data_IF_114827209910
#
_entry.id   IF_114827209910
#
_cell.length_a   1.000
_cell.length_b   1.000
_cell.length_c   1.000
_cell.angle_alpha   90.00
_cell.angle_beta   90.00
_cell.angle_gamma   90.00
#
_symmetry.space_group_name_H-M   'P 1'
#
loop_
_entity.id
_entity.type
_entity.pdbx_description
1 polymer ?
#
# COMPACT_ATOMS: atom_id res chain seq x y z
N UNK A 1 -9.85 -23.29 -89.49
CA UNK A 1 -8.10 -22.24 -88.59
C UNK A 1 -8.63 -21.73 -87.35
N UNK A 2 -7.61 -22.14 -86.74
CA UNK A 2 -7.52 -22.14 -85.22
C UNK A 2 -6.62 -21.26 -84.74
N UNK A 3 -7.12 -20.58 -84.20
CA UNK A 3 -6.62 -19.81 -82.20
C UNK A 3 -7.29 -17.95 -82.17
N UNK A 4 -6.56 -17.55 -80.97
CA UNK A 4 -8.19 -16.87 -80.20
C UNK A 4 -7.07 -15.54 -80.01
N UNK A 5 -7.87 -14.31 -79.96
CA UNK A 5 -6.92 -13.11 -79.20
C UNK A 5 -7.63 -12.66 -77.84
N UNK A 6 -6.80 -12.77 -76.27
CA UNK A 6 -7.24 -13.39 -75.72
C UNK A 6 -7.17 -12.32 -74.49
N UNK A 7 -8.09 -11.94 -73.96
CA UNK A 7 -8.63 -11.49 -72.38
C UNK A 7 -7.68 -11.17 -71.54
N UNK A 8 -6.80 -10.31 -71.55
CA UNK A 8 -6.28 -10.04 -70.23
C UNK A 8 -6.62 -8.78 -69.39
N UNK A 9 -7.39 -9.45 -68.36
CA UNK A 9 -8.41 -9.22 -67.86
C UNK A 9 -6.99 -8.08 -66.28
N UNK A 10 -7.04 -7.07 -66.02
CA UNK A 10 -6.06 -6.76 -65.34
C UNK A 10 -6.89 -6.25 -63.77
N UNK A 11 -6.39 -7.41 -63.10
CA UNK A 11 -6.60 -7.34 -61.87
C UNK A 11 -5.72 -6.72 -61.03
N UNK A 12 -6.55 -5.69 -60.51
CA UNK A 12 -5.71 -4.84 -59.79
C UNK A 12 -6.00 -5.25 -58.81
N UNK A 13 -4.17 -5.90 -58.21
CA UNK A 13 -4.78 -6.38 -56.36
C UNK A 13 -4.65 -4.77 -55.55
N UNK A 14 -5.70 -4.30 -55.40
CA UNK A 14 -5.72 -3.75 -54.07
C UNK A 14 -5.37 -4.34 -52.39
N UNK A 15 -4.18 -4.31 -51.99
CA UNK A 15 -3.42 -4.63 -51.21
C UNK A 15 -4.01 -3.85 -50.10
N UNK A 16 -5.27 -3.94 -49.33
CA UNK A 16 -5.77 -3.29 -48.27
C UNK A 16 -4.75 -3.45 -47.23
N UNK A 17 -3.53 -2.43 -46.75
CA UNK A 17 -3.09 -2.31 -45.41
C UNK A 17 -4.09 -1.83 -44.46
N UNK A 18 -4.47 -3.24 -43.48
CA UNK A 18 -5.27 -2.94 -42.05
C UNK A 18 -3.94 -2.48 -41.36
N UNK A 19 -3.79 -1.53 -40.86
CA UNK A 19 -2.64 -0.97 -39.63
C UNK A 19 -3.60 -1.73 -38.71
N UNK A 20 -2.93 -2.56 -38.03
CA UNK A 20 -3.10 -2.92 -37.09
C UNK A 20 -3.10 -1.78 -35.66
N UNK A 21 -3.70 -1.67 -35.52
CA UNK A 21 -4.06 -0.81 -33.99
C UNK A 21 -3.91 -1.62 -33.08
N UNK A 22 -2.29 -1.61 -32.45
CA UNK A 22 -1.91 -2.31 -31.39
C UNK A 22 -2.39 -1.24 -30.57
N UNK A 23 -3.78 -1.32 -29.62
CA UNK A 23 -3.79 -0.85 -28.30
C UNK A 23 -3.05 -1.18 -27.34
N UNK A 24 -1.73 -0.64 -26.94
CA UNK A 24 -0.94 -0.66 -26.00
C UNK A 24 -1.71 -0.46 -24.62
N UNK A 25 -2.42 -1.52 -23.90
CA UNK A 25 -2.35 -1.17 -22.72
C UNK A 25 -1.28 -1.17 -21.77
N UNK A 26 -0.98 0.13 -21.76
CA UNK A 26 -0.05 0.71 -20.29
C UNK A 26 -0.51 0.14 -18.84
N UNK A 27 -0.15 -1.45 -18.50
CA UNK A 27 -0.45 -1.53 -16.95
C UNK A 27 0.39 -0.59 -16.58
N UNK A 28 -0.19 0.34 -16.15
CA UNK A 28 0.69 0.96 -14.44
C UNK A 28 1.02 -0.28 -13.57
N UNK A 29 2.67 0.08 -13.39
CA UNK A 29 3.16 -0.93 -12.64
C UNK A 29 2.34 -0.50 -11.17
N UNK A 30 1.16 -0.62 -10.56
CA UNK A 30 1.40 -0.56 -8.72
C UNK A 30 2.55 -0.86 -8.21
N UNK A 31 3.67 -0.05 -8.16
CA UNK A 31 5.07 -0.25 -7.34
C UNK A 31 3.98 -0.36 -6.04
N UNK A 32 4.70 -1.71 -5.17
CA UNK A 32 4.50 -1.78 -4.08
C UNK A 32 5.81 -1.42 -3.08
N UNK A 33 5.58 -0.55 -2.57
CA UNK A 33 6.81 0.14 -1.22
C UNK A 33 6.26 -0.14 -0.28
N UNK A 34 7.29 0.42 0.70
CA UNK A 34 7.30 -0.13 2.00
C UNK A 34 7.26 0.75 3.14
N UNK A 35 6.66 1.15 4.19
CA UNK A 35 6.94 2.03 5.71
C UNK A 35 8.25 1.33 6.40
N UNK A 36 9.03 1.39 7.16
CA UNK A 36 9.97 0.68 8.02
C UNK A 36 10.15 2.01 8.92
N UNK A 37 10.10 1.52 10.45
CA UNK A 37 10.02 2.00 11.46
C UNK A 37 9.79 1.17 13.05
N UNK A 38 10.19 1.66 14.23
CA UNK A 38 10.01 0.88 15.21
C UNK A 38 9.39 1.28 16.09
N UNK A 39 8.30 0.05 16.60
CA UNK A 39 7.57 0.92 17.85
C UNK A 39 8.43 0.68 18.75
N UNK A 40 8.15 1.54 19.78
CA UNK A 40 8.86 1.92 21.15
C UNK A 40 7.45 1.97 22.37
N UNK A 41 7.91 2.28 23.61
CA UNK A 41 7.11 2.73 24.36
C UNK A 41 7.96 3.78 25.07
N UNK A 42 7.12 5.28 25.10
CA UNK A 42 7.86 6.71 25.72
C UNK A 42 8.69 5.88 26.81
N UNK A 43 8.61 5.23 27.69
CA UNK A 43 9.74 5.45 29.01
C UNK A 43 10.65 4.01 28.82
N UNK A 44 10.95 3.74 27.62
CA UNK A 44 11.91 2.67 27.36
C UNK A 44 10.91 1.78 26.93
N UNK A 45 12.02 0.40 27.37
CA UNK A 45 11.55 -1.33 26.98
C UNK A 45 10.47 -1.37 27.97
N UNK A 46 9.64 -2.39 27.08
CA UNK A 46 8.42 -2.99 27.72
C UNK A 46 8.08 -4.08 27.83
N UNK A 47 8.48 -5.45 28.42
CA UNK A 47 8.38 -6.56 28.16
C UNK A 47 6.35 -6.79 28.25
N UNK A 48 6.14 -7.17 26.85
CA UNK A 48 4.71 -7.92 26.50
C UNK A 48 4.30 -9.11 26.55
N UNK A 49 3.00 -9.10 27.42
CA UNK A 49 2.16 -10.39 27.49
C UNK A 49 2.85 -11.35 26.54
N UNK A 50 3.15 -12.73 26.52
CA UNK A 50 3.37 -14.17 26.06
C UNK A 50 2.15 -13.88 24.75
N UNK A 51 2.04 -14.17 23.49
CA UNK A 51 1.19 -13.79 22.79
C UNK A 51 0.73 -12.52 22.25
N UNK A 52 1.07 -11.27 22.87
CA UNK A 52 0.70 -10.27 22.20
C UNK A 52 0.55 -9.92 21.04
N UNK A 53 -0.18 -9.32 20.31
CA UNK A 53 0.32 -9.12 19.00
C UNK A 53 0.69 -7.20 18.39
N UNK A 54 1.10 -6.73 17.91
CA UNK A 54 1.52 -5.13 17.04
C UNK A 54 0.93 -5.40 15.91
N UNK A 55 -0.41 -4.64 16.15
CA UNK A 55 -0.67 -4.33 15.18
C UNK A 55 -0.29 -2.99 14.25
N UNK A 56 0.33 -2.97 13.22
CA UNK A 56 0.54 -1.00 12.72
C UNK A 56 -0.57 -1.01 11.08
N UNK A 57 -1.10 -0.03 11.40
CA UNK A 57 -1.77 -0.14 9.90
C UNK A 57 -1.66 1.50 9.58
N UNK A 58 -1.17 1.53 8.56
CA UNK A 58 -0.98 2.67 7.37
C UNK A 58 -2.49 3.03 6.89
N UNK A 59 -3.10 4.53 7.23
CA UNK A 59 -4.10 5.33 6.52
C UNK A 59 -3.76 5.92 6.27
N UNK A 60 -4.88 6.62 5.05
CA UNK A 60 -4.83 7.91 4.47
C UNK A 60 -6.26 8.39 4.73
N UNK A 61 -5.39 9.55 5.53
CA UNK A 61 -6.89 10.49 6.14
C UNK A 61 -6.84 11.57 5.03
N UNK A 62 -6.40 11.65 3.75
CA UNK A 62 -6.49 12.85 2.75
C UNK A 62 -8.03 13.58 2.83
N UNK A 63 -9.22 12.96 3.60
CA UNK A 63 -10.23 14.03 3.72
C UNK A 63 -10.76 13.56 5.21
N UNK A 64 -10.79 14.76 5.81
CA UNK A 64 -10.93 14.86 7.29
C UNK A 64 -12.79 14.46 7.59
N UNK A 65 -13.46 14.49 6.28
CA UNK A 65 -14.64 14.11 6.60
C UNK A 65 -15.02 12.68 5.57
N UNK A 66 -14.02 12.14 5.67
CA UNK A 66 -13.91 10.85 4.79
C UNK A 66 -13.77 9.95 5.61
N UNK A 67 -14.11 8.56 5.45
CA UNK A 67 -13.93 6.75 6.43
C UNK A 67 -12.01 6.78 6.22
N UNK A 68 -11.33 7.35 6.93
CA UNK A 68 -9.75 6.33 7.18
C UNK A 68 -10.17 5.09 6.38
N UNK A 69 -9.10 4.89 5.39
CA UNK A 69 -8.85 4.09 4.83
C UNK A 69 -7.81 3.72 4.46
N UNK A 70 -8.14 1.87 5.20
CA UNK A 70 -6.54 1.45 5.39
C UNK A 70 -5.55 0.82 3.52
N UNK A 71 -4.54 1.73 3.93
CA UNK A 71 -3.71 1.45 2.50
C UNK A 71 -2.59 0.22 3.15
N UNK A 72 -2.25 -0.31 3.94
CA UNK A 72 -1.39 -0.99 4.16
C UNK A 72 -1.40 -1.63 5.72
N UNK A 73 -0.89 -2.76 5.85
CA UNK A 73 -0.91 -3.18 7.72
C UNK A 73 -0.17 -4.37 7.64
N UNK A 74 0.48 -4.31 8.58
CA UNK A 74 1.36 -5.35 9.03
C UNK A 74 0.89 -5.75 10.62
N UNK A 75 0.90 -6.98 10.94
CA UNK A 75 0.30 -7.71 11.77
C UNK A 75 1.61 -8.50 12.71
N UNK A 76 2.13 -8.31 13.90
CA UNK A 76 3.49 -8.89 14.29
C UNK A 76 3.05 -9.64 15.34
N UNK A 77 2.61 -10.78 15.01
CA UNK A 77 2.46 -12.01 15.96
C UNK A 77 3.63 -12.21 17.39
N UNK A 78 3.02 -13.01 18.60
CA UNK A 78 4.37 -13.20 19.29
C UNK A 78 4.97 -11.98 20.01
N UNK A 79 4.82 -11.00 19.59
CA UNK A 79 5.51 -9.73 20.75
C UNK A 79 5.98 -9.73 21.84
N UNK A 80 7.12 -10.33 22.59
CA UNK A 80 7.16 -10.36 23.66
C UNK A 80 7.93 -9.14 24.22
N UNK A 81 8.46 -8.31 23.37
CA UNK A 81 8.77 -7.07 24.13
C UNK A 81 8.86 -5.61 23.08
N UNK A 82 8.96 -4.53 23.48
CA UNK A 82 9.48 -3.29 22.66
C UNK A 82 10.61 -2.65 22.87
N UNK A 83 11.27 -2.89 21.99
CA UNK A 83 11.34 -1.69 21.08
C UNK A 83 10.66 -2.93 20.15
N UNK A 84 9.58 -3.01 19.31
CA UNK A 84 10.19 -3.89 17.89
C UNK A 84 9.89 -3.25 16.51
N UNK A 85 10.57 -3.85 15.65
CA UNK A 85 10.15 -3.06 13.90
C UNK A 85 9.27 -3.84 13.25
N UNK A 86 8.83 -2.94 12.07
CA UNK A 86 7.73 -3.09 11.55
C UNK A 86 7.92 -2.98 10.31
N UNK A 87 7.67 -3.66 9.10
CA UNK A 87 8.02 -2.84 7.71
C UNK A 87 6.11 -3.16 7.23
N UNK A 88 5.35 -1.89 7.30
CA UNK A 88 4.10 -2.19 6.51
C UNK A 88 4.26 -1.86 4.58
N UNK A 89 4.07 -2.89 4.20
CA UNK A 89 4.00 -2.58 2.68
C UNK A 89 2.81 -2.08 2.28
N UNK A 90 2.76 -1.32 1.52
CA UNK A 90 1.61 -0.37 1.13
C UNK A 90 1.36 -0.54 -0.96
N UNK A 91 0.41 0.06 -1.22
CA UNK A 91 0.42 0.77 -2.63
C UNK A 91 0.69 1.69 -3.25
N UNK A 92 1.56 2.18 -3.82
CA UNK A 92 1.56 3.57 -4.13
C UNK A 92 -0.07 4.32 -4.98
N UNK A 93 -0.68 3.39 -6.12
CA UNK A 93 -1.59 3.56 -6.67
C UNK A 93 -2.45 3.95 -5.38
N UNK A 94 -2.53 3.45 -4.42
CA UNK A 94 -3.39 3.84 -3.24
C UNK A 94 -3.66 4.46 -2.66
N UNK A 95 -2.22 5.47 -2.64
CA UNK A 95 -2.00 7.18 -1.63
C UNK A 95 -2.89 8.32 -2.59
N UNK A 96 -3.15 8.92 -1.76
CA UNK A 96 -2.86 10.70 -2.52
C UNK A 96 -1.76 11.22 -2.77
N UNK A 97 -1.27 11.15 -3.86
CA UNK A 97 -0.25 12.28 -3.56
C UNK A 97 -0.68 13.26 -2.75
N UNK A 98 0.15 14.62 -1.57
CA UNK A 98 0.42 15.34 -1.09
C UNK A 98 -0.63 15.36 0.16
N UNK A 99 -0.90 14.21 0.19
CA UNK A 99 -2.02 14.17 1.53
C UNK A 99 -1.90 13.78 2.72
N UNK A 100 -2.47 13.88 3.62
CA UNK A 100 -1.89 13.43 5.19
C UNK A 100 -2.32 12.24 5.40
N UNK A 101 -1.22 11.43 5.71
CA UNK A 101 -1.41 9.97 6.43
C UNK A 101 -1.40 9.84 7.81
N UNK A 102 -1.82 8.33 8.32
CA UNK A 102 -1.44 8.44 9.57
C UNK A 102 -1.06 7.15 9.63
N UNK A 103 -0.30 6.54 10.69
CA UNK A 103 0.35 5.68 11.15
C UNK A 103 -0.70 4.94 12.77
N UNK A 104 -1.48 4.12 12.30
CA UNK A 104 -2.32 3.59 13.91
C UNK A 104 -1.37 2.03 14.02
N UNK A 105 -1.37 2.28 15.10
CA UNK A 105 -0.49 1.47 15.68
C UNK A 105 -1.01 0.50 17.38
N UNK A 106 -2.01 -0.21 17.12
CA UNK A 106 -2.70 -1.15 18.35
C UNK A 106 -1.69 -2.41 19.10
N UNK A 107 -1.59 -2.40 20.12
CA UNK A 107 -0.86 -3.75 20.78
C UNK A 107 -1.85 -4.16 21.37
N UNK A 108 -2.21 -5.66 21.50
CA UNK A 108 -3.26 -6.38 21.95
C UNK A 108 -2.88 -7.52 22.47
N UNK A 109 -3.90 -7.74 23.62
CA UNK A 109 -3.69 -9.32 24.10
C UNK A 109 -4.71 -10.08 23.96
N UNK A 110 -4.51 -11.49 23.36
CA UNK A 110 -6.45 -12.08 23.69
C UNK A 110 -7.64 -11.11 23.80
N UNK A 111 -7.54 -10.30 22.44
CA UNK A 111 -8.31 -9.40 22.06
C UNK A 111 -8.29 -8.08 22.81
N UNK A 112 -7.39 -7.70 24.05
CA UNK A 112 -7.88 -7.32 24.64
C UNK A 112 -6.61 -5.81 23.97
N UNK A 113 -7.08 -4.60 24.04
CA UNK A 113 -6.22 -3.46 23.64
C UNK A 113 -5.18 -2.85 24.89
N UNK A 114 -4.13 -3.29 25.25
CA UNK A 114 -3.06 -2.87 25.61
C UNK A 114 -2.42 -1.72 25.37
N UNK A 115 -2.05 -1.28 24.81
CA UNK A 115 -1.52 -0.07 23.98
C UNK A 115 -2.04 0.35 23.13
N UNK A 116 -1.85 2.29 22.29
CA UNK A 116 -2.40 2.31 21.24
C UNK A 116 -1.59 3.82 21.02
N UNK A 117 -1.47 3.84 20.06
CA UNK A 117 -1.46 5.56 19.20
C UNK A 117 -1.06 5.82 17.70
N UNK A 118 -1.54 6.85 17.32
CA UNK A 118 -1.81 7.26 16.05
C UNK A 118 -1.00 8.50 16.15
N UNK A 119 -0.26 8.33 14.95
CA UNK A 119 0.86 9.89 14.50
C UNK A 119 0.46 10.03 12.51
N UNK A 120 0.12 11.10 12.78
CA UNK A 120 0.98 11.69 11.47
C UNK A 120 1.84 11.92 10.62
N UNK A 121 2.04 11.02 9.73
CA UNK A 121 3.14 11.03 8.56
C UNK A 121 3.50 11.69 7.36
N UNK A 122 4.13 12.15 7.11
CA UNK A 122 4.54 13.15 5.84
C UNK A 122 5.36 11.76 4.88
N UNK A 123 4.66 10.84 4.07
CA UNK A 123 5.36 10.09 3.71
C UNK A 123 6.11 10.23 2.31
N UNK A 124 6.77 11.49 2.04
CA UNK A 124 7.46 12.22 1.16
C UNK A 124 8.83 12.51 1.96
N UNK A 125 8.38 13.10 3.31
CA UNK A 125 9.72 13.26 4.18
C UNK A 125 10.09 12.19 4.72
N UNK A 126 9.49 11.45 5.65
CA UNK A 126 9.27 10.26 6.49
C UNK A 126 9.99 8.95 5.59
N UNK A 127 10.45 8.46 4.49
CA UNK A 127 11.33 7.71 3.70
C UNK A 127 12.74 7.21 4.74
N UNK A 128 11.69 6.44 5.72
CA UNK A 128 13.10 5.92 6.89
C UNK A 128 12.80 5.56 8.43
N UNK A 129 13.52 5.06 8.97
CA UNK A 129 13.14 3.97 10.64
C UNK A 129 12.31 5.50 11.00
N UNK A 130 10.88 4.81 11.12
CA UNK A 130 9.82 6.09 11.74
C UNK A 130 9.91 5.45 12.76
N UNK A 131 10.27 6.39 14.19
CA UNK A 131 9.98 5.96 15.97
C UNK A 131 9.21 6.25 16.33
N UNK A 132 7.38 5.22 16.69
CA UNK A 132 6.31 6.05 17.33
C UNK A 132 6.16 5.23 18.74
N UNK A 133 6.09 5.76 19.09
CA UNK A 133 5.77 5.83 20.85
C UNK A 133 4.29 5.53 21.65
N UNK A 134 4.26 3.93 21.83
CA UNK A 134 2.58 3.76 22.16
C UNK A 134 2.15 4.47 23.73
N UNK A 135 1.06 4.80 24.06
CA UNK A 135 0.72 4.84 24.73
C UNK A 135 -0.49 4.18 25.80
N UNK A 136 -1.00 4.03 27.24
CA UNK A 136 -1.83 2.84 27.71
C UNK A 136 -3.03 3.35 27.00
N UNK A 137 -4.15 2.98 26.58
CA UNK A 137 -5.28 3.08 26.34
C UNK A 137 -6.21 4.31 28.01
N UNK A 138 -6.36 5.44 27.22
CA UNK A 138 -6.79 6.21 28.26
C UNK A 138 -8.42 5.23 29.45
N UNK A 139 -8.51 5.26 30.36
CA UNK A 139 -9.15 4.62 31.34
C UNK A 139 -9.82 5.30 31.31
N UNK A 140 -11.48 5.37 30.90
CA UNK A 140 -12.74 6.08 30.82
C UNK A 140 -13.29 6.18 32.02
N UNK A 141 -13.38 7.39 32.67
CA UNK A 141 -13.67 7.12 34.48
C UNK A 141 -15.38 6.27 34.42
#
# INVERSE_FOLDING_TARGET
>A
MWKPALLLSTSALVVMTVPALLLTVVFADSDVDSITGTVRYLDGEVDLPVGACVEVVLVDVSDEDSLAIAVGRQVIEDASTLPVDFSVAYRSDRLTPGAAHELWIAVRHEGELLYTTSSEIELERSVGDIEVAVTPPLAMP
#
